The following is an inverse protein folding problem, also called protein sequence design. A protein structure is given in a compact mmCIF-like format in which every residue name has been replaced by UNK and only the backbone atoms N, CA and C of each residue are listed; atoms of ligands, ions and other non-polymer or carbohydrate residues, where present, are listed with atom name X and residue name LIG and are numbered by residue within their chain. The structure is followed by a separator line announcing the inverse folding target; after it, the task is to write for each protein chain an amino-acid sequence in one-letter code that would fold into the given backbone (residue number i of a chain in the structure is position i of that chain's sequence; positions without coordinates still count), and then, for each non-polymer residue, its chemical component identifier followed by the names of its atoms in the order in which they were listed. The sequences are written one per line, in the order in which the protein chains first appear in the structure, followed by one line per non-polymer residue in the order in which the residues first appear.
data_IF_052821137422
#
_entry.id   IF_052821137422
#
_cell.length_a   1.000
_cell.length_b   1.000
_cell.length_c   1.000
_cell.angle_alpha   90.00
_cell.angle_beta   90.00
_cell.angle_gamma   90.00
#
_symmetry.space_group_name_H-M   'P 1'
#
loop_
_entity.id
_entity.type
_entity.pdbx_description
1 polymer ?
#
# COMPACT_ATOMS: atom_id res chain seq x y z
N UNK A 1 -10.83 11.18 31.26
CA UNK A 1 -11.59 11.14 29.73
C UNK A 1 -10.20 11.57 28.88
N UNK A 2 -9.78 12.56 28.34
CA UNK A 2 -9.28 13.20 27.51
C UNK A 2 -8.21 12.04 26.97
N UNK A 3 -6.66 11.23 27.64
CA UNK A 3 -6.20 10.52 26.93
C UNK A 3 -6.67 9.14 26.75
N UNK A 4 -7.84 8.66 27.12
CA UNK A 4 -8.49 7.37 27.35
C UNK A 4 -8.86 7.45 25.56
N UNK A 5 -9.83 8.86 25.54
CA UNK A 5 -10.66 8.95 24.12
C UNK A 5 -9.69 8.74 23.16
N UNK A 6 -8.35 9.34 23.32
CA UNK A 6 -6.89 9.73 22.20
C UNK A 6 -6.88 8.28 22.04
N UNK A 7 -6.75 7.09 23.14
CA UNK A 7 -6.44 5.64 22.32
C UNK A 7 -7.28 4.84 22.61
N UNK A 8 -8.63 5.18 22.35
CA UNK A 8 -9.76 4.90 21.68
C UNK A 8 -9.70 5.05 20.05
N UNK A 9 -9.18 5.94 19.99
CA UNK A 9 -9.11 6.21 18.37
C UNK A 9 -7.85 5.79 17.76
N UNK A 10 -6.39 5.49 18.56
CA UNK A 10 -5.44 5.28 17.78
C UNK A 10 -5.73 3.92 17.84
N UNK A 11 -6.32 3.04 18.72
CA UNK A 11 -6.44 1.62 18.65
C UNK A 11 -7.80 1.09 17.52
N UNK A 12 -8.86 1.92 17.16
CA UNK A 12 -9.59 2.20 16.20
C UNK A 12 -8.87 2.53 14.82
N UNK A 13 -7.85 3.02 14.59
CA UNK A 13 -7.63 3.82 13.43
C UNK A 13 -5.99 2.55 12.72
N UNK A 14 -5.71 1.53 13.88
CA UNK A 14 -4.82 0.63 13.42
C UNK A 14 -6.12 -0.74 12.72
N UNK A 15 -7.06 -0.83 13.84
CA UNK A 15 -8.20 -1.85 13.51
C UNK A 15 -8.39 -1.78 11.94
N UNK A 16 -8.77 -0.08 11.71
CA UNK A 16 -8.93 -0.14 10.19
C UNK A 16 -7.80 -0.73 8.92
N UNK A 17 -6.54 0.39 9.45
CA UNK A 17 -5.23 -0.02 8.53
C UNK A 17 -5.36 -1.72 7.89
N UNK A 18 -5.58 -2.48 9.19
CA UNK A 18 -5.37 -3.90 9.10
C UNK A 18 -5.97 -4.57 8.06
N UNK A 19 -7.38 -3.63 7.90
CA UNK A 19 -8.20 -3.96 6.31
C UNK A 19 -7.47 -3.49 5.57
N UNK A 20 -6.53 -2.85 5.26
CA UNK A 20 -5.86 -1.51 4.09
C UNK A 20 -6.74 -0.71 3.76
N UNK A 21 -7.39 -0.12 4.90
CA UNK A 21 -8.01 1.39 4.87
C UNK A 21 -7.04 1.90 5.61
N UNK A 22 -6.19 2.94 4.20
CA UNK A 22 -5.08 3.45 4.73
C UNK A 22 -5.24 5.10 5.21
N UNK A 23 -4.03 5.81 5.68
CA UNK A 23 -4.36 7.23 5.72
C UNK A 23 -4.48 7.80 4.33
N UNK A 24 -4.62 9.25 4.55
CA UNK A 24 -4.82 10.25 3.03
C UNK A 24 -3.62 9.95 2.67
N UNK A 25 -3.63 10.28 0.69
CA UNK A 25 -2.96 10.10 -0.38
C UNK A 25 -3.13 11.20 -0.89
N UNK A 26 -2.02 12.22 -0.87
CA UNK A 26 -1.77 13.45 -1.09
C UNK A 26 -0.90 13.32 -2.27
N UNK A 27 -0.33 12.14 -2.94
CA UNK A 27 0.95 12.16 -3.66
C UNK A 27 0.07 12.96 -5.44
N UNK A 28 1.25 13.72 -5.57
CA UNK A 28 1.17 14.96 -6.62
C UNK A 28 -0.55 15.80 -6.77
N UNK A 29 -0.67 15.99 -5.32
CA UNK A 29 -2.21 16.75 -5.80
C UNK A 29 -2.08 18.09 -5.91
N UNK A 30 -1.11 18.79 -6.03
CA UNK A 30 -0.85 20.28 -6.92
C UNK A 30 -0.24 20.23 -7.96
N UNK A 31 -1.55 20.50 -8.69
CA UNK A 31 -0.46 21.16 -10.22
C UNK A 31 -0.68 22.41 -10.77
N UNK A 32 0.90 22.87 -11.43
CA UNK A 32 0.16 24.13 -12.24
C UNK A 32 -0.43 24.39 -13.26
N UNK A 33 -0.71 25.68 -14.02
CA UNK A 33 -1.02 25.83 -14.70
C UNK A 33 -1.17 24.85 -16.10
N UNK A 34 0.00 23.93 -16.38
CA UNK A 34 0.75 23.58 -17.04
C UNK A 34 0.56 22.22 -16.80
N UNK A 35 0.07 21.52 -15.93
CA UNK A 35 -0.40 20.15 -15.21
C UNK A 35 1.39 19.56 -14.95
N UNK A 36 1.64 20.52 -14.62
CA UNK A 36 3.44 20.29 -13.69
C UNK A 36 3.01 20.11 -12.32
N UNK A 37 3.56 19.19 -11.80
CA UNK A 37 3.23 18.40 -10.31
C UNK A 37 4.32 19.81 -9.44
N UNK A 38 3.63 20.45 -8.58
CA UNK A 38 4.30 21.13 -7.66
C UNK A 38 4.51 20.25 -6.16
N UNK A 39 5.88 19.83 -5.97
CA UNK A 39 6.37 19.38 -5.27
C UNK A 39 5.84 19.69 -3.64
N UNK A 40 4.97 18.93 -2.89
CA UNK A 40 4.75 19.04 -1.23
C UNK A 40 5.20 18.16 -0.65
N UNK A 41 4.76 18.74 1.31
CA UNK A 41 5.45 18.01 1.94
C UNK A 41 4.69 16.59 2.27
N UNK A 42 3.97 16.03 1.50
CA UNK A 42 3.05 14.83 0.90
C UNK A 42 3.80 13.64 -0.22
N UNK A 43 4.97 14.45 -1.17
CA UNK A 43 5.23 14.19 -1.79
C UNK A 43 7.14 13.42 -0.69
N UNK A 44 7.51 14.00 -0.47
CA UNK A 44 8.88 14.24 0.33
C UNK A 44 8.49 13.05 1.43
N UNK A 45 7.06 12.72 2.18
CA UNK A 45 6.94 11.41 3.20
C UNK A 45 6.78 10.09 1.73
N UNK A 46 6.24 10.31 0.86
CA UNK A 46 6.16 9.11 -0.26
C UNK A 46 7.04 8.94 -0.19
N UNK A 47 8.31 9.76 -0.88
CA UNK A 47 9.06 9.05 -1.58
C UNK A 47 10.48 8.15 0.31
N UNK A 48 10.02 8.97 1.28
CA UNK A 48 10.34 8.01 2.34
C UNK A 48 9.70 6.73 2.65
N UNK A 49 8.39 6.76 2.29
CA UNK A 49 7.13 5.12 2.52
C UNK A 49 7.95 4.84 1.70
N UNK A 50 8.48 5.19 0.10
CA UNK A 50 8.91 3.93 -1.06
C UNK A 50 10.07 3.65 -0.12
N UNK A 51 10.98 4.11 -0.02
CA UNK A 51 12.87 3.59 0.69
C UNK A 51 12.27 2.45 1.65
N UNK A 52 11.59 2.63 2.16
CA UNK A 52 11.10 1.89 3.05
C UNK A 52 10.97 0.37 2.56
N UNK A 53 9.61 0.93 1.38
CA UNK A 53 8.36 -0.39 0.99
C UNK A 53 9.84 -1.32 0.13
N UNK A 54 10.46 -0.51 -0.49
CA UNK A 54 11.85 -1.39 -1.36
C UNK A 54 12.56 -2.29 -0.56
N UNK A 55 12.98 -1.86 0.85
CA UNK A 55 13.97 -2.21 1.50
C UNK A 55 13.31 -3.69 2.86
N UNK A 56 11.95 -3.07 2.76
CA UNK A 56 11.09 -4.24 3.99
C UNK A 56 11.26 -5.42 3.23
N UNK A 57 11.66 -6.41 4.31
CA UNK A 57 11.55 -8.08 3.84
C UNK A 57 12.23 -7.87 2.52
N UNK A 58 13.28 -7.80 2.65
CA UNK A 58 14.34 -7.55 0.95
C UNK A 58 14.54 -8.72 0.26
N UNK A 59 13.81 -10.10 0.60
CA UNK A 59 14.37 -11.42 0.21
C UNK A 59 13.02 -12.25 -0.15
N UNK A 60 11.65 -11.70 0.75
CA UNK A 60 10.74 -12.05 0.86
C UNK A 60 9.69 -12.49 -0.48
N UNK A 61 9.72 -10.80 -1.56
CA UNK A 61 9.12 -10.60 -2.39
C UNK A 61 9.47 -11.54 -3.62
N UNK A 62 8.97 -12.44 -4.79
CA UNK A 62 9.42 -12.98 -6.02
C UNK A 62 8.46 -11.75 -7.02
N UNK A 63 7.34 -11.43 -6.61
CA UNK A 63 6.24 -10.83 -7.09
C UNK A 63 6.37 -9.02 -7.28
N UNK A 64 6.21 -8.23 -8.38
CA UNK A 64 6.48 -6.69 -7.92
C UNK A 64 5.09 -6.51 -7.01
N UNK A 65 4.38 -6.80 -6.60
CA UNK A 65 3.25 -6.31 -6.03
C UNK A 65 3.26 -7.00 -4.86
N UNK A 66 3.44 -5.99 -3.25
CA UNK A 66 3.27 -6.70 -2.31
C UNK A 66 1.85 -6.87 -1.67
N UNK A 67 1.02 -7.50 -2.50
CA UNK A 67 -0.08 -7.75 -1.92
C UNK A 67 -0.19 -9.12 -0.91
N UNK A 68 -1.06 -9.37 0.39
CA UNK A 68 -1.30 -10.14 1.44
C UNK A 68 -2.75 -11.11 0.64
N UNK A 69 -2.10 -11.80 -0.70
CA UNK A 69 -2.98 -12.89 -1.40
C UNK A 69 -3.05 -14.13 -0.64
N UNK A 70 -4.11 -14.45 -0.39
CA UNK A 70 -4.24 -16.42 -0.10
C UNK A 70 -2.63 -17.30 -0.86
N UNK A 71 -3.14 -18.38 -0.72
CA UNK A 71 -2.43 -19.60 -1.49
C UNK A 71 -1.98 -19.51 -2.50
N UNK A 72 -0.62 -19.43 -2.98
CA UNK A 72 -0.25 -19.07 -4.37
C UNK A 72 -0.98 -20.56 -5.10
N UNK A 73 -2.20 -20.08 -6.19
CA UNK A 73 -2.55 -20.88 -6.96
C UNK A 73 -1.58 -21.44 -8.13
N UNK A 74 -1.31 -22.69 -8.03
CA UNK A 74 0.00 -23.71 -9.17
C UNK A 74 -0.33 -22.94 -10.34
N UNK A 75 0.66 -21.95 -11.19
CA UNK A 75 0.28 -21.45 -12.57
C UNK A 75 -0.15 -22.98 -13.47
N UNK A 76 -1.16 -23.16 -14.36
CA UNK A 76 -1.18 -23.82 -14.84
C UNK A 76 -0.60 -23.98 -16.60
N UNK A 77 0.42 -24.63 -16.31
CA UNK A 77 1.69 -25.13 -17.06
C UNK A 77 0.87 -25.68 -18.85
N UNK A 78 0.35 -26.30 -18.10
CA UNK A 78 -0.70 -27.16 -19.36
C UNK A 78 -1.91 -26.28 -19.76
N UNK A 79 -2.50 -26.19 -20.92
CA UNK A 79 -3.90 -26.42 -21.38
C UNK A 79 -4.59 -27.44 -21.15
N UNK A 80 -5.94 -27.48 -20.34
CA UNK A 80 -6.63 -28.53 -20.27
C UNK A 80 -6.53 -29.43 -21.79
N UNK A 81 -6.70 -30.52 -22.10
CA UNK A 81 -6.84 -30.93 -23.23
C UNK A 81 -8.70 -31.16 -23.35
N UNK A 82 -9.10 -30.76 -24.22
CA UNK A 82 -10.60 -30.91 -24.47
C UNK A 82 -10.55 -31.94 -25.26
N UNK A 83 -10.68 -33.21 -24.33
CA UNK A 83 -11.13 -34.97 -24.80
C UNK A 83 -12.88 -34.68 -25.02
N UNK A 84 -13.26 -34.30 -26.34
CA UNK A 84 -14.33 -34.85 -27.04
C UNK A 84 -14.98 -36.35 -26.80
#
# INVERSE_FOLDING_TARGET
AWPVIGIWFTAMGVSTMAFNLNGFNFNQSILDSQGRVIGTWADVLNRAGIGMEVMHERNAHNFPLDLASGEQAPVALTAPAING
#
